data_IF_262530414874
#
_entry.id   IF_262530414874
#
_cell.length_a   1.000
_cell.length_b   1.000
_cell.length_c   1.000
_cell.angle_alpha   90.00
_cell.angle_beta   90.00
_cell.angle_gamma   90.00
#
_symmetry.space_group_name_H-M   'P 1'
#
loop_
_entity.id
_entity.type
_entity.pdbx_description
1 polymer ?
#
# COMPACT_ATOMS: atom_id res chain seq x y z
N UNK A 1 -40.51 -14.53 15.60
CA UNK A 1 -39.35 -14.89 14.65
C UNK A 1 -38.69 -13.85 14.34
N UNK A 2 -38.82 -12.47 14.63
CA UNK A 2 -37.92 -11.14 14.26
C UNK A 2 -36.96 -11.76 15.55
N UNK A 3 -37.24 -11.88 16.80
CA UNK A 3 -35.84 -12.49 17.82
C UNK A 3 -34.90 -13.54 17.08
N UNK A 4 -35.39 -14.39 16.25
CA UNK A 4 -34.59 -14.94 16.01
C UNK A 4 -33.45 -14.33 14.92
N UNK A 5 -34.14 -13.54 13.96
CA UNK A 5 -33.33 -12.96 13.11
C UNK A 5 -32.05 -11.79 13.69
N UNK A 6 -32.37 -11.19 15.15
CA UNK A 6 -31.79 -10.62 15.79
C UNK A 6 -30.48 -11.22 16.24
N UNK A 7 -30.71 -12.35 16.96
CA UNK A 7 -30.04 -13.54 17.18
C UNK A 7 -29.12 -13.57 16.22
N UNK A 8 -29.30 -14.22 15.34
CA UNK A 8 -28.37 -14.63 14.07
C UNK A 8 -27.30 -13.75 13.75
N UNK A 9 -28.31 -12.33 13.35
CA UNK A 9 -27.87 -11.35 13.21
C UNK A 9 -26.38 -10.79 14.08
N UNK A 10 -26.84 -10.48 15.50
CA UNK A 10 -25.64 -10.75 16.82
C UNK A 10 -24.47 -11.91 16.46
N UNK A 11 -24.96 -13.16 16.43
CA UNK A 11 -23.94 -14.54 15.98
C UNK A 11 -22.81 -14.26 14.74
N UNK A 12 -23.40 -13.35 14.03
CA UNK A 12 -22.26 -13.49 13.38
C UNK A 12 -20.91 -12.28 13.15
N UNK A 13 -21.79 -11.33 13.68
CA UNK A 13 -21.20 -10.10 13.95
C UNK A 13 -20.17 -10.47 14.76
N UNK A 14 -20.61 -11.61 16.23
CA UNK A 14 -19.32 -12.22 16.77
C UNK A 14 -18.33 -13.14 16.01
N UNK A 15 -18.80 -13.66 15.34
CA UNK A 15 -17.55 -14.84 14.46
C UNK A 15 -17.09 -13.41 13.74
N UNK A 16 -17.58 -12.63 12.90
CA UNK A 16 -16.79 -11.24 12.30
C UNK A 16 -15.74 -10.78 13.34
N UNK A 17 -15.77 -10.33 14.36
CA UNK A 17 -15.06 -9.48 15.37
C UNK A 17 -14.01 -10.75 15.84
N UNK A 18 -13.96 -12.00 16.14
CA UNK A 18 -13.56 -12.98 16.32
C UNK A 18 -12.41 -13.25 15.12
N UNK A 19 -12.82 -13.30 13.29
CA UNK A 19 -12.16 -13.36 12.64
C UNK A 19 -10.92 -12.36 12.89
N UNK A 20 -11.35 -11.13 13.16
CA UNK A 20 -10.73 -9.52 12.89
C UNK A 20 -9.74 -9.83 13.91
N UNK A 21 -9.94 -10.44 15.14
CA UNK A 21 -9.03 -10.64 16.42
C UNK A 21 -8.02 -11.33 16.24
N UNK A 22 -8.25 -12.54 15.57
CA UNK A 22 -7.74 -14.09 14.75
C UNK A 22 -6.50 -13.05 13.57
N UNK A 23 -6.99 -12.46 12.87
CA UNK A 23 -6.34 -11.77 12.07
C UNK A 23 -5.23 -10.71 12.43
N UNK A 24 -5.53 -10.15 12.94
CA UNK A 24 -4.73 -8.81 14.01
C UNK A 24 -3.71 -9.82 14.81
N UNK A 25 -3.87 -11.33 15.58
CA UNK A 25 -2.69 -11.67 15.96
C UNK A 25 -1.74 -12.02 15.29
N UNK A 26 -2.95 -13.29 14.19
CA UNK A 26 -1.27 -13.48 12.90
C UNK A 26 -0.62 -12.52 12.85
N UNK A 27 -0.91 -11.07 12.45
CA UNK A 27 0.08 -9.67 12.00
C UNK A 27 0.69 -9.86 12.89
N UNK A 28 0.58 -9.70 14.27
CA UNK A 28 1.81 -8.98 15.07
C UNK A 28 2.50 -10.54 15.81
N UNK A 29 1.99 -11.59 15.35
CA UNK A 29 2.87 -12.50 14.91
C UNK A 29 4.36 -12.13 13.84
N UNK A 30 3.71 -12.31 13.06
CA UNK A 30 4.52 -11.95 11.85
C UNK A 30 5.54 -11.06 12.08
N UNK A 31 4.86 -9.69 12.46
CA UNK A 31 5.45 -8.93 12.49
C UNK A 31 6.89 -8.90 13.73
N UNK A 32 6.27 -9.30 14.53
CA UNK A 32 7.09 -10.31 15.82
C UNK A 32 8.89 -11.19 14.71
N UNK A 33 8.07 -12.26 14.41
CA UNK A 33 8.90 -12.87 13.52
C UNK A 33 10.05 -11.94 12.72
N UNK A 34 9.49 -10.90 11.79
CA UNK A 34 10.02 -10.27 11.04
C UNK A 34 11.04 -8.93 11.47
N UNK A 35 10.47 -8.40 12.53
CA UNK A 35 11.62 -8.00 13.60
C UNK A 35 12.41 -8.67 14.40
N UNK A 36 12.47 -9.92 14.53
CA UNK A 36 13.06 -10.89 15.01
C UNK A 36 14.58 -11.31 13.58
N UNK A 37 13.90 -11.14 12.61
CA UNK A 37 15.01 -11.87 11.45
C UNK A 37 15.86 -10.55 11.28
N UNK A 38 15.48 -9.27 11.37
CA UNK A 38 16.14 -8.13 11.22
C UNK A 38 17.14 -7.76 12.21
N UNK A 39 16.72 -8.32 13.47
CA UNK A 39 17.79 -8.39 14.35
C UNK A 39 18.87 -8.83 14.65
N UNK A 40 18.54 -10.22 14.03
CA UNK A 40 19.12 -11.39 13.74
C UNK A 40 20.52 -11.23 12.30
N UNK A 41 19.60 -10.29 11.56
CA UNK A 41 20.56 -10.20 10.66
C UNK A 41 21.54 -8.98 10.40
N UNK A 42 21.20 -7.88 11.44
CA UNK A 42 21.59 -6.44 11.99
C UNK A 42 23.32 -7.22 12.69
N UNK A 43 22.95 -8.19 13.95
CA UNK A 43 23.67 -8.60 14.68
C UNK A 43 25.24 -9.99 13.74
N UNK A 44 24.51 -10.14 12.80
CA UNK A 44 25.36 -10.81 11.94
C UNK A 44 26.48 -9.59 10.80
N UNK A 45 26.06 -8.93 10.44
CA UNK A 45 26.56 -7.67 9.67
C UNK A 45 27.82 -6.74 11.34
N UNK A 46 27.03 -6.61 12.34
CA UNK A 46 27.82 -6.08 13.05
C UNK A 46 29.31 -6.80 13.50
N UNK A 47 28.84 -8.21 13.54
CA UNK A 47 30.26 -9.38 14.00
C UNK A 47 31.04 -9.14 12.49
N UNK A 48 30.57 -9.39 11.52
CA UNK A 48 31.38 -8.89 10.01
C UNK A 48 32.23 -7.78 10.36
N UNK A 49 31.70 -6.47 10.62
CA UNK A 49 32.48 -5.74 10.62
C UNK A 49 33.31 -5.20 11.72
N UNK A 50 32.83 -6.15 13.12
CA UNK A 50 33.96 -5.60 13.96
C UNK A 50 35.27 -7.01 13.59
N UNK A 51 35.09 -8.33 13.08
CA UNK A 51 36.13 -9.06 12.45
C UNK A 51 36.83 -8.15 11.58
N UNK A 52 36.37 -7.58 10.39
CA UNK A 52 37.30 -7.06 9.18
C UNK A 52 38.01 -5.65 10.15
N UNK A 53 37.58 -5.19 10.99
CA UNK A 53 38.18 -3.75 11.64
C UNK A 53 39.51 -4.51 12.68
N UNK A 54 39.08 -5.44 13.17
CA UNK A 54 40.13 -6.16 13.95
C UNK A 54 41.43 -6.45 13.34
N UNK A 55 41.42 -7.07 11.91
CA UNK A 55 42.25 -7.84 10.95
C UNK A 55 43.15 -6.82 9.92
N UNK A 56 42.66 -5.53 10.64
CA UNK A 56 43.32 -4.11 10.06
C UNK A 56 43.08 -4.81 8.57
N UNK A 57 42.34 -4.89 8.02
CA UNK A 57 41.94 -5.38 6.17
C UNK A 57 40.70 -4.03 5.68
N UNK A 58 41.37 -2.91 5.64
CA UNK A 58 40.65 -1.54 5.81
C UNK A 58 40.06 -1.61 4.78
N UNK A 59 40.62 -2.12 3.17
CA UNK A 59 39.93 -1.95 1.81
C UNK A 59 38.54 -3.06 1.93
N UNK A 60 38.65 -4.31 2.44
CA UNK A 60 37.43 -5.01 2.29
C UNK A 60 36.11 -4.21 3.53
N UNK A 61 36.69 -3.83 4.41
CA UNK A 61 35.80 -3.08 5.25
C UNK A 61 35.34 -2.05 4.88
N UNK A 62 35.83 -1.17 4.17
CA UNK A 62 35.02 0.05 2.84
C UNK A 62 34.11 -0.82 1.72
N UNK A 63 34.59 -1.79 1.46
CA UNK A 63 33.70 -2.49 0.49
C UNK A 63 32.73 -2.91 1.14
N UNK A 64 32.69 -3.67 2.49
CA UNK A 64 31.67 -4.22 2.80
C UNK A 64 30.54 -3.24 3.54
N UNK A 65 30.72 -2.23 4.02
CA UNK A 65 30.42 -0.44 4.74
C UNK A 65 29.23 -0.10 2.76
N UNK A 66 30.17 -0.37 1.51
CA UNK A 66 29.59 -0.05 0.63
C UNK A 66 28.36 -0.44 0.17
N UNK A 67 28.41 -1.90 0.03
CA UNK A 67 27.83 -2.91 0.31
C UNK A 67 26.36 -2.93 1.45
N UNK A 68 26.66 -2.80 1.95
CA UNK A 68 25.69 -2.30 3.43
C UNK A 68 24.89 -1.66 3.22
N UNK A 69 25.24 -0.09 2.68
CA UNK A 69 24.82 1.03 2.30
C UNK A 69 23.31 1.14 1.00
N UNK A 70 24.14 -0.03 -0.17
CA UNK A 70 23.04 0.00 -1.17
C UNK A 70 22.43 -0.96 -0.82
N UNK A 71 22.69 -2.01 -0.40
CA UNK A 71 21.55 -3.11 0.22
C UNK A 71 20.47 -2.25 1.05
N UNK A 72 20.69 -1.27 2.03
CA UNK A 72 20.19 -0.80 3.06
C UNK A 72 19.21 1.00 1.78
N UNK A 73 20.27 1.13 0.74
CA UNK A 73 19.16 1.99 -0.39
C UNK A 73 18.47 1.61 -1.02
N UNK A 74 18.58 0.05 -1.25
CA UNK A 74 17.71 -0.57 -1.85
C UNK A 74 16.41 -1.09 -1.06
N UNK A 75 16.52 -1.13 0.49
CA UNK A 75 15.29 -1.24 1.04
C UNK A 75 14.98 0.31 2.08
N UNK A 76 15.77 1.11 1.82
CA UNK A 76 15.46 2.01 2.43
C UNK A 76 13.96 2.37 1.44
N UNK A 77 12.44 3.11 1.87
CA UNK A 77 11.45 3.51 1.49
C UNK A 77 11.85 4.36 0.32
N UNK A 78 11.60 3.96 -1.00
CA UNK A 78 12.09 5.36 -1.93
C UNK A 78 11.09 6.30 -2.28
N UNK A 79 9.91 6.33 -1.23
CA UNK A 79 9.08 7.26 -1.36
C UNK A 79 8.91 7.99 0.41
N UNK A 80 9.09 8.85 0.34
CA UNK A 80 8.75 9.71 1.41
C UNK A 80 7.89 11.22 1.49
N UNK A 81 6.02 10.41 1.72
CA UNK A 81 5.55 11.17 1.78
C UNK A 81 5.05 12.25 2.95
N UNK A 82 5.93 11.73 4.16
CA UNK A 82 5.78 12.57 5.40
C UNK A 82 4.83 11.46 6.35
N UNK A 83 4.18 10.22 6.02
CA UNK A 83 3.80 9.58 6.56
C UNK A 83 3.92 8.50 5.95
N UNK A 84 4.51 7.22 7.45
CA UNK A 84 4.88 6.78 6.78
C UNK A 84 4.18 4.31 6.58
N UNK A 85 2.87 4.83 6.55
CA UNK A 85 2.07 4.17 6.14
C UNK A 85 1.69 4.22 4.54
N UNK A 86 1.46 5.35 4.49
CA UNK A 86 1.56 5.75 2.51
C UNK A 86 3.25 5.41 1.99
N UNK A 87 4.17 5.50 3.21
CA UNK A 87 5.41 5.52 2.49
C UNK A 87 5.73 3.71 2.32
N UNK A 88 5.00 2.96 2.90
CA UNK A 88 5.06 1.58 2.81
C UNK A 88 4.44 1.11 1.81
N UNK A 89 3.17 1.61 1.53
CA UNK A 89 2.01 0.98 0.65
C UNK A 89 2.12 1.87 -0.88
N UNK A 90 2.73 3.10 -1.34
CA UNK A 90 3.04 3.14 -2.02
C UNK A 90 4.45 2.59 -2.73
N UNK A 91 5.74 2.11 -1.92
CA UNK A 91 6.31 1.65 -2.32
C UNK A 91 6.20 0.10 -2.41
N UNK A 92 5.52 -0.46 -1.73
CA UNK A 92 5.07 -1.81 -2.09
C UNK A 92 4.22 -2.16 -4.12
N UNK A 93 3.38 -1.06 -3.75
CA UNK A 93 2.44 -0.83 -5.27
C UNK A 93 3.59 -0.38 -6.22
N UNK A 94 4.52 0.50 -6.17
CA UNK A 94 5.75 0.73 -6.84
C UNK A 94 6.55 -0.07 -7.68
N UNK A 95 7.33 -1.53 -6.36
CA UNK A 95 7.79 -2.64 -6.84
C UNK A 95 6.85 -3.48 -7.86
N UNK A 96 5.69 -3.63 -7.59
CA UNK A 96 4.72 -4.57 -7.73
C UNK A 96 4.20 -4.08 -9.70
N UNK A 97 4.42 -2.42 -9.88
CA UNK A 97 3.93 -1.93 -11.08
C UNK A 97 5.21 -1.88 -11.74
N UNK A 98 6.35 -1.75 -11.28
CA UNK A 98 7.84 -2.34 -12.25
C UNK A 98 8.00 -3.75 -12.38
N UNK A 99 7.40 -4.67 -11.41
CA UNK A 99 7.70 -6.31 -11.98
C UNK A 99 6.39 -6.45 -13.49
N UNK A 100 5.58 -5.53 -13.43
CA UNK A 100 4.58 -5.29 -14.46
C UNK A 100 4.68 -4.66 -15.74
N UNK A 101 5.84 -3.87 -15.80
CA UNK A 101 6.60 -2.83 -16.98
C UNK A 101 5.18 -2.12 -16.76
N UNK A 102 5.29 -1.52 -16.05
CA UNK A 102 4.20 0.03 -15.85
C UNK A 102 5.30 1.37 -15.02
N UNK A 103 4.98 2.51 -16.39
CA UNK A 103 5.74 3.49 -15.10
C UNK A 103 5.03 3.92 -14.35
N UNK A 104 5.41 4.19 -13.16
CA UNK A 104 4.96 4.75 -11.64
C UNK A 104 5.70 6.27 -11.33
N UNK A 105 4.87 7.07 -11.93
CA UNK A 105 5.42 8.79 -11.39
C UNK A 105 4.79 8.71 -10.26
N UNK A 106 5.13 9.37 -8.71
CA UNK A 106 5.01 9.39 -7.91
C UNK A 106 5.13 11.28 -7.00
N UNK A 107 4.67 11.83 -7.28
CA UNK A 107 4.60 12.92 -6.50
C UNK A 107 3.37 13.39 -5.56
N UNK A 108 3.79 12.31 -4.04
CA UNK A 108 3.06 12.53 -3.17
C UNK A 108 3.55 12.62 -1.68
N UNK A 109 2.79 14.26 -1.23
CA UNK A 109 2.89 14.31 0.50
C UNK A 109 1.75 14.54 1.09
N UNK A 110 1.92 13.89 2.10
CA UNK A 110 0.92 14.43 3.28
C UNK A 110 1.55 15.28 3.76
N UNK A 111 0.49 16.51 4.32
CA UNK A 111 0.83 17.65 5.71
C UNK A 111 1.01 16.92 6.70
N UNK A 112 2.22 17.56 7.43
CA UNK A 112 2.32 16.80 9.06
C UNK A 112 0.84 16.98 9.63
N UNK A 113 0.34 18.19 9.68
CA UNK A 113 -1.28 17.76 10.26
C UNK A 113 -2.37 17.72 9.58
N UNK A 114 -2.62 16.86 8.42
CA UNK A 114 -3.48 16.22 7.85
C UNK A 114 -4.44 15.11 9.05
N UNK A 115 -5.69 15.51 9.24
CA UNK A 115 -7.06 14.98 9.89
C UNK A 115 -7.15 13.23 9.45
N UNK A 116 -6.64 13.08 8.26
CA UNK A 116 -6.50 11.72 7.45
C UNK A 116 -6.03 10.39 8.89
N UNK A 117 -6.83 9.62 8.68
CA UNK A 117 -6.25 8.54 9.73
C UNK A 117 -5.52 7.28 9.18
N UNK A 118 -4.85 6.85 9.78
CA UNK A 118 -3.66 6.02 8.92
C UNK A 118 -4.24 4.98 7.98
N UNK A 119 -5.42 4.12 8.45
CA UNK A 119 -5.91 3.01 8.65
C UNK A 119 -7.16 3.47 7.28
N UNK A 120 -7.62 4.75 7.15
CA UNK A 120 -8.26 5.60 5.95
C UNK A 120 -7.12 5.59 4.47
N UNK A 121 -6.03 6.14 4.85
CA UNK A 121 -5.16 6.02 4.15
C UNK A 121 -4.56 5.01 3.41
N UNK A 122 -4.57 4.10 4.30
CA UNK A 122 -4.48 2.60 3.44
C UNK A 122 -5.50 2.15 3.23
N UNK A 123 -6.61 1.98 3.15
CA UNK A 123 -7.81 1.57 2.43
C UNK A 123 -8.06 2.72 0.97
N UNK A 124 -7.50 4.04 1.06
CA UNK A 124 -7.98 4.51 -0.18
C UNK A 124 -6.81 4.65 -1.27
N UNK A 125 -5.18 4.45 -0.47
CA UNK A 125 -4.46 4.33 -1.35
C UNK A 125 -3.79 2.79 -1.67
N UNK A 126 -4.54 1.90 -1.17
CA UNK A 126 -4.37 0.55 -1.85
C UNK A 126 -5.09 0.18 -2.69
N UNK A 127 -6.82 0.76 -2.50
CA UNK A 127 -7.32 0.32 -3.38
C UNK A 127 -8.10 1.01 -4.72
N UNK A 128 -6.78 2.24 -4.76
CA UNK A 128 -7.08 3.37 -5.77
C UNK A 128 -5.16 2.53 -6.76
N UNK A 129 -4.40 2.17 -5.92
CA UNK A 129 -3.54 1.63 -6.65
C UNK A 129 -3.72 0.75 -7.20
N UNK A 130 -4.64 -0.82 -6.65
CA UNK A 130 -4.48 -1.72 -7.58
C UNK A 130 -5.42 -1.43 -8.88
N UNK A 131 -6.66 -0.77 -8.26
CA UNK A 131 -7.44 -0.62 -9.50
C UNK A 131 -6.50 0.14 -10.82
N UNK A 132 -5.85 0.98 -10.18
CA UNK A 132 -4.86 1.79 -11.49
C UNK A 132 -3.91 0.64 -12.20
N UNK A 133 -3.51 -0.09 -11.14
CA UNK A 133 -2.05 -1.60 -11.56
C UNK A 133 -3.13 -2.43 -12.45
N UNK A 134 -4.54 -3.12 -11.90
CA UNK A 134 -5.45 -4.10 -12.81
C UNK A 134 -5.62 -3.49 -14.06
N UNK A 135 -6.05 -2.12 -14.13
CA UNK A 135 -6.61 -1.43 -15.32
C UNK A 135 -5.26 -1.46 -16.35
N UNK A 136 -3.74 -0.99 -15.97
CA UNK A 136 -2.72 -1.12 -16.84
C UNK A 136 -2.25 -2.70 -17.39
N UNK A 137 -2.61 -3.61 -16.39
CA UNK A 137 -2.68 -4.99 -16.83
C UNK A 137 -3.23 -5.93 -18.01
N UNK A 138 -5.01 -4.94 -17.79
CA UNK A 138 -5.73 -5.49 -19.21
C UNK A 138 -5.39 -4.95 -20.05
N UNK A 139 -4.16 -3.72 -20.67
CA UNK A 139 -3.90 -3.31 -21.86
C UNK A 139 -3.33 -4.75 -22.52
N UNK A 140 -3.66 -4.50 -23.66
CA UNK A 140 -2.95 -5.76 -24.21
C UNK A 140 -2.21 -4.65 -25.95
N UNK A 141 -2.62 -3.57 -26.26
CA UNK A 141 -2.37 -2.88 -27.36
C UNK A 141 -0.78 -2.74 -27.17
N UNK A 142 0.14 -3.04 -28.00
CA UNK A 142 1.33 -2.19 -27.71
C UNK A 142 1.83 -0.60 -28.08
N UNK A 143 0.49 -0.10 -28.69
CA UNK A 143 0.44 1.16 -28.73
C UNK A 143 0.57 1.88 -27.78
N UNK A 144 -0.50 1.77 -26.43
CA UNK A 144 -0.56 1.91 -25.21
C UNK A 144 0.66 2.18 -24.00
N UNK A 145 1.16 2.78 -24.16
CA UNK A 145 2.12 3.10 -22.98
C UNK A 145 1.49 2.73 -21.28
N UNK A 146 1.41 1.79 -20.71
CA UNK A 146 1.37 1.60 -19.23
C UNK A 146 1.76 2.70 -18.34
N UNK A 147 1.51 3.94 -17.66
CA UNK A 147 1.57 4.56 -16.51
C UNK A 147 0.21 4.67 -15.72
N UNK A 148 1.19 5.12 -14.40
CA UNK A 148 0.20 5.76 -13.50
C UNK A 148 1.23 6.85 -13.00
N UNK A 149 0.20 7.74 -12.23
CA UNK A 149 0.47 8.56 -12.08
C UNK A 149 -0.11 9.32 -10.76
N UNK A 150 0.85 9.13 -9.68
CA UNK A 150 0.21 9.83 -8.41
C UNK A 150 0.81 10.59 -7.77
N UNK A 151 -0.34 11.74 -7.73
CA UNK A 151 -0.03 12.59 -6.82
C UNK A 151 -0.95 13.51 -5.76
N UNK A 152 -0.17 14.34 -5.06
CA UNK A 152 -1.00 15.42 -3.75
C UNK A 152 -0.98 16.75 -4.21
N UNK A 153 -1.88 17.40 -3.43
CA UNK A 153 -1.69 18.81 -3.57
C UNK A 153 -2.62 19.49 -2.78
N UNK A 154 -2.57 20.33 -2.00
CA UNK A 154 -3.80 21.50 -1.51
C UNK A 154 -4.12 22.49 -2.49
N UNK A 155 -5.60 22.56 -2.71
CA UNK A 155 -6.21 23.47 -3.31
C UNK A 155 -7.61 23.58 -2.56
N UNK A 156 -6.78 25.73 -1.56
CA UNK A 156 -8.14 26.18 -0.74
C UNK A 156 -7.41 25.33 0.19
N UNK A 157 -9.15 24.75 0.60
CA UNK A 157 -9.19 24.33 2.64
C UNK A 157 -8.85 22.41 1.98
N UNK A 158 -8.93 22.11 0.91
CA UNK A 158 -8.78 20.35 0.64
C UNK A 158 -7.50 19.94 -0.10
N UNK A 159 -7.52 19.05 0.63
CA UNK A 159 -6.12 17.99 0.22
C UNK A 159 -7.21 17.28 -0.85
N UNK A 160 -6.31 17.20 -2.09
CA UNK A 160 -6.38 16.46 -2.99
C UNK A 160 -5.09 15.31 -3.48
N UNK A 161 -6.07 14.32 -3.68
CA UNK A 161 -5.26 13.25 -4.35
C UNK A 161 -5.74 12.98 -5.15
N UNK A 162 -4.46 12.58 -6.44
CA UNK A 162 -5.15 12.32 -7.70
C UNK A 162 -4.69 11.00 -8.18
N UNK A 163 -5.20 9.92 -9.02
CA UNK A 163 -4.29 8.87 -9.10
C UNK A 163 -4.67 8.75 -11.08
N UNK A 164 -3.93 8.88 -11.54
CA UNK A 164 -4.37 8.89 -12.86
C UNK A 164 -3.62 7.29 -13.31
N UNK A 165 -4.34 6.88 -14.57
CA UNK A 165 -3.50 5.44 -15.05
C UNK A 165 -4.04 5.60 -16.64
N UNK A 166 -3.48 4.94 -17.55
CA UNK A 166 -3.50 4.07 -18.68
C UNK A 166 -4.64 2.94 -18.66
N UNK A 167 -5.48 2.87 -19.80
CA UNK A 167 -6.39 2.22 -19.84
C UNK A 167 -6.95 2.39 -21.17
N UNK A 168 -7.03 1.17 -21.97
CA UNK A 168 -7.19 0.47 -22.60
C UNK A 168 -8.94 0.43 -23.77
N UNK A 169 -9.89 0.34 -22.11
CA UNK A 169 -11.59 0.12 -22.52
C UNK A 169 -12.16 1.09 -22.39
N UNK A 170 -13.20 1.70 -22.53
CA UNK A 170 -13.77 2.93 -22.06
C UNK A 170 -14.53 2.43 -20.56
N UNK A 171 -14.97 3.57 -19.60
CA UNK A 171 -15.38 2.92 -18.63
C UNK A 171 -17.10 3.06 -18.87
N UNK A 172 -17.12 2.21 -18.61
CA UNK A 172 -19.00 1.80 -18.36
C UNK A 172 -19.84 2.29 -17.37
N UNK A 173 -20.83 2.85 -17.24
CA UNK A 173 -21.79 3.15 -16.29
C UNK A 173 -22.82 2.44 -16.26
N UNK A 174 -23.62 1.94 -15.00
CA UNK A 174 -24.36 1.28 -14.69
C UNK A 174 -25.20 2.30 -13.73
N UNK A 175 -26.39 2.26 -13.26
CA UNK A 175 -27.01 3.36 -12.40
C UNK A 175 -26.01 4.12 -11.77
N UNK A 176 -25.65 5.04 -12.86
CA UNK A 176 -24.55 6.46 -11.81
C UNK A 176 -23.40 5.85 -11.72
N UNK A 177 -22.90 4.57 -11.09
CA UNK A 177 -21.90 3.48 -10.98
C UNK A 177 -20.94 2.94 -12.13
N UNK A 178 -19.60 3.36 -11.32
CA UNK A 178 -18.59 2.27 -12.79
C UNK A 178 -18.60 1.09 -12.50
N UNK A 179 -19.08 0.26 -13.67
CA UNK A 179 -19.20 -1.23 -13.41
C UNK A 179 -18.07 -1.79 -13.47
N UNK A 180 -17.74 -2.57 -12.06
CA UNK A 180 -16.35 -3.35 -12.00
C UNK A 180 -16.36 -4.61 -13.38
N UNK A 181 -14.82 -4.72 -13.74
CA UNK A 181 -14.67 -5.55 -14.88
C UNK A 181 -14.68 -6.91 -13.89
N UNK A 182 -14.09 -6.48 -12.47
CA UNK A 182 -13.72 -8.17 -11.61
C UNK A 182 -14.70 -9.55 -12.29
N UNK A 183 -14.50 -10.90 -12.43
CA UNK A 183 -15.25 -12.31 -12.69
C UNK A 183 -16.21 -12.20 -11.19
N UNK A 184 -15.92 -11.13 -10.28
CA UNK A 184 -16.30 -12.14 -8.74
C UNK A 184 -17.64 -11.19 -8.30
N UNK A 185 -19.34 -11.56 -8.61
CA UNK A 185 -19.82 -10.72 -8.70
C UNK A 185 -20.66 -10.19 -6.96
N UNK A 186 -19.86 -11.14 -6.43
CA UNK A 186 -20.27 -11.10 -5.12
C UNK A 186 -19.28 -9.68 -3.88
N UNK A 187 -18.21 -9.70 -4.45
CA UNK A 187 -17.42 -8.80 -4.10
C UNK A 187 -17.31 -7.03 -5.20
N UNK A 188 -18.55 -6.96 -6.20
CA UNK A 188 -18.44 -5.85 -6.88
C UNK A 188 -17.96 -4.37 -6.13
N UNK A 189 -17.61 -3.66 -7.01
CA UNK A 189 -17.19 -2.16 -6.44
C UNK A 189 -17.19 -1.95 -4.61
N UNK A 190 -16.71 -2.92 -3.84
CA UNK A 190 -16.07 -2.70 -2.54
C UNK A 190 -15.20 -1.36 -2.80
N UNK A 191 -14.11 -1.75 -3.24
CA UNK A 191 -13.32 -0.84 -3.34
C UNK A 191 -13.15 0.85 -3.95
N UNK A 192 -14.09 0.98 -4.43
CA UNK A 192 -14.63 2.57 -5.08
C UNK A 192 -15.64 2.69 -4.08
N UNK A 193 -16.30 2.02 -3.74
CA UNK A 193 -17.50 1.97 -2.33
C UNK A 193 -16.76 2.41 -1.08
N UNK A 194 -16.05 2.25 -0.74
CA UNK A 194 -15.13 1.77 0.40
C UNK A 194 -14.20 4.02 0.53
N UNK A 195 -13.73 4.23 -0.82
CA UNK A 195 -12.99 4.99 -1.07
C UNK A 195 -14.02 6.26 -1.47
N UNK A 196 -14.95 6.01 -1.66
CA UNK A 196 -16.13 7.38 -1.44
C UNK A 196 -16.61 7.54 -0.61
N UNK A 197 -16.94 6.37 0.83
CA UNK A 197 -17.29 6.23 2.15
C UNK A 197 -16.62 7.08 2.94
N UNK A 198 -15.41 6.90 2.72
CA UNK A 198 -14.25 7.70 3.43
C UNK A 198 -14.02 9.24 3.09
N UNK A 199 -14.04 9.48 1.61
CA UNK A 199 -13.84 10.57 1.01
C UNK A 199 -15.20 11.60 1.79
N UNK A 200 -16.47 10.77 1.69
CA UNK A 200 -17.36 11.23 2.46
C UNK A 200 -17.74 11.71 3.77
N UNK A 201 -17.13 10.58 4.31
CA UNK A 201 -17.14 11.24 6.12
C UNK A 201 -15.69 12.13 6.33
N UNK A 202 -15.01 12.19 5.08
CA UNK A 202 -13.65 13.46 6.11
C UNK A 202 -14.60 14.88 5.30
N UNK A 203 -15.50 14.43 4.51
CA UNK A 203 -16.23 16.17 4.32
C UNK A 203 -17.50 16.72 5.04
N UNK A 204 -17.65 15.84 5.97
CA UNK A 204 -18.59 16.13 6.79
C UNK A 204 -17.82 16.50 8.32
N UNK A 205 -16.81 16.61 8.22
CA UNK A 205 -15.86 16.95 9.38
C UNK A 205 -15.45 18.54 9.29
#
# INVERSE_FOLDING_TARGET
>A
MIDSEEEKHKIILMEHQFECQVNHIKNLEKFYNDTSKIQHDMKNHIICLKSLAFNNNLSELKSYLLKLDDTLKKSALKIKTGNPISDCIITEKLDIASAHNIDFNCNFIIPKNSSIDSFDLCILLGNSLDNAIEACNKITSSTIKKEINLKSYIRDLFMIIEIINSKQEPIKYINNKIESTKPNKLIHGIGLDNIREIAKNMMEL
#
